data_IF_381609219539
#
_entry.id   IF_381609219539
#
_cell.length_a   1.000
_cell.length_b   1.000
_cell.length_c   1.000
_cell.angle_alpha   90.00
_cell.angle_beta   90.00
_cell.angle_gamma   90.00
#
_symmetry.space_group_name_H-M   'P 1'
#
loop_
_entity.id
_entity.type
_entity.pdbx_description
1 polymer ?
#
# COMPACT_ATOMS: atom_id res chain seq x y z
N UNK A 1 -12.03 17.49 -13.43
CA UNK A 1 -10.89 16.41 -13.89
C UNK A 1 -9.57 16.25 -12.73
N UNK A 2 -9.56 14.81 -12.66
CA UNK A 2 -8.87 13.90 -11.76
C UNK A 2 -7.81 14.78 -12.19
N UNK A 3 -6.76 14.98 -11.29
CA UNK A 3 -5.24 15.93 -11.55
C UNK A 3 -4.87 14.88 -11.70
N UNK A 4 -3.37 14.81 -12.52
CA UNK A 4 -2.96 13.94 -13.28
C UNK A 4 -1.63 13.69 -11.85
N UNK A 5 -1.66 14.76 -11.46
CA UNK A 5 -0.58 14.74 -9.82
C UNK A 5 -1.13 13.92 -8.95
N UNK A 6 -2.34 13.51 -8.75
CA UNK A 6 -2.67 12.71 -7.67
C UNK A 6 -2.88 11.21 -8.26
N UNK A 7 -2.48 10.55 -9.89
CA UNK A 7 -2.31 9.57 -10.21
C UNK A 7 -1.36 9.17 -9.66
N UNK A 8 -1.28 7.77 -9.31
CA UNK A 8 -0.44 6.54 -8.88
C UNK A 8 0.63 6.99 -7.25
N UNK A 9 -0.14 8.18 -6.68
CA UNK A 9 0.48 8.53 -5.55
C UNK A 9 0.27 7.25 -4.40
N UNK A 10 0.69 6.57 -3.82
CA UNK A 10 0.15 6.14 -2.44
C UNK A 10 0.18 6.97 -1.29
N UNK A 11 -0.91 7.19 -0.90
CA UNK A 11 -1.54 7.68 0.32
C UNK A 11 -1.72 6.68 1.48
N UNK A 12 -1.47 6.99 2.83
CA UNK A 12 -1.68 6.90 4.14
C UNK A 12 -3.02 7.12 4.37
N UNK A 13 -4.08 6.07 4.73
CA UNK A 13 -4.92 5.86 5.25
C UNK A 13 -5.41 6.04 6.69
N UNK A 14 -4.98 5.01 7.36
CA UNK A 14 -4.78 5.10 8.80
C UNK A 14 -4.29 3.84 9.42
N UNK A 15 -4.37 4.20 11.17
CA UNK A 15 -3.79 2.33 11.43
C UNK A 15 -4.90 1.63 11.68
N UNK A 16 -4.71 0.46 11.77
CA UNK A 16 -6.03 -0.32 12.09
C UNK A 16 -5.31 -1.78 12.93
N UNK A 17 -6.13 -1.94 14.16
CA UNK A 17 -5.78 -3.33 14.99
C UNK A 17 -6.74 -4.34 14.35
N UNK A 18 -6.04 -5.28 13.99
CA UNK A 18 -6.70 -6.66 13.62
C UNK A 18 -6.58 -8.00 14.48
N UNK A 19 -6.92 -8.40 15.09
CA UNK A 19 -6.66 -9.51 16.17
C UNK A 19 -5.38 -9.27 16.93
N UNK A 20 -4.19 -9.93 17.08
CA UNK A 20 -3.18 -9.92 17.44
C UNK A 20 -1.83 -8.78 16.60
N UNK A 21 -2.18 -8.28 15.20
CA UNK A 21 -1.39 -7.35 14.64
C UNK A 21 -1.65 -5.60 14.49
N UNK A 22 -1.04 -5.32 14.08
CA UNK A 22 -1.58 -3.66 13.89
C UNK A 22 -1.02 -3.39 12.44
N UNK A 23 -1.58 -2.73 11.81
CA UNK A 23 -1.67 -2.21 10.44
C UNK A 23 -1.22 -1.02 10.11
N UNK A 24 -0.17 -0.57 9.25
CA UNK A 24 -0.57 1.08 8.63
C UNK A 24 -1.15 0.71 7.42
N UNK A 25 -2.08 1.59 7.02
CA UNK A 25 -2.88 1.06 5.63
C UNK A 25 -2.75 2.14 5.00
N UNK A 26 -2.37 2.27 3.15
CA UNK A 26 -2.14 2.59 2.75
C UNK A 26 -3.17 2.39 1.11
N UNK A 27 -3.58 3.37 0.34
CA UNK A 27 -4.03 3.39 -0.95
C UNK A 27 -3.24 4.24 -2.25
N UNK A 28 -3.39 3.76 -3.42
CA UNK A 28 -2.96 4.06 -4.23
C UNK A 28 -4.28 3.97 -5.53
N UNK A 29 -4.43 5.13 -6.42
CA UNK A 29 -5.25 4.22 -7.62
C UNK A 29 -5.10 5.43 -8.35
N UNK A 30 -4.98 4.88 -10.32
CA UNK A 30 -4.82 5.47 -10.89
C UNK A 30 -5.41 5.21 -12.34
N UNK A 31 -5.52 5.98 -13.60
CA UNK A 31 -5.65 5.20 -14.68
C UNK A 31 -4.61 5.45 -15.37
N UNK A 32 -4.30 4.51 -16.15
CA UNK A 32 -2.95 4.51 -17.39
C UNK A 32 -3.57 3.24 -18.70
N UNK A 33 -3.55 3.88 -19.63
CA UNK A 33 -3.79 3.14 -20.89
C UNK A 33 -5.47 3.14 -21.03
N UNK A 34 -6.42 3.96 -20.34
CA UNK A 34 -7.66 3.85 -20.29
C UNK A 34 -8.44 2.71 -19.10
N UNK A 35 -7.26 1.99 -18.66
CA UNK A 35 -7.46 1.14 -17.79
C UNK A 35 -7.78 1.79 -15.66
N UNK A 36 -8.37 1.96 -15.50
CA UNK A 36 -8.86 2.48 -13.97
C UNK A 36 -8.45 1.14 -12.77
N UNK A 37 -7.20 1.70 -12.24
CA UNK A 37 -6.78 0.57 -10.88
C UNK A 37 -6.69 0.87 -9.70
N UNK A 38 -7.16 0.23 -8.65
CA UNK A 38 -6.66 0.83 -7.39
C UNK A 38 -5.97 -0.44 -6.70
N UNK A 39 -5.44 -0.08 -6.08
CA UNK A 39 -4.69 -1.25 -4.82
C UNK A 39 -4.66 -0.53 -3.79
N UNK A 40 -4.90 -1.25 -2.80
CA UNK A 40 -4.49 -1.27 -0.60
C UNK A 40 -3.69 -2.18 -0.48
N UNK A 41 -2.65 -1.22 0.26
CA UNK A 41 -1.49 -2.17 0.48
C UNK A 41 -1.38 -1.68 2.45
N UNK A 42 -1.85 -3.02 2.87
CA UNK A 42 -1.11 -2.89 4.18
C UNK A 42 0.11 -3.26 4.99
N UNK A 43 0.53 -3.24 6.03
CA UNK A 43 1.99 -3.55 6.20
C UNK A 43 1.62 -3.47 7.98
N UNK A 44 2.10 -4.85 8.28
CA UNK A 44 1.76 -4.97 9.74
C UNK A 44 3.51 -4.30 10.32
N UNK A 45 2.61 -3.64 11.11
CA UNK A 45 4.27 -2.25 11.66
C UNK A 45 5.38 -3.55 12.24
N UNK A 46 5.10 -4.43 13.07
CA UNK A 46 6.20 -5.39 13.80
C UNK A 46 6.63 -5.66 12.22
N UNK A 47 6.36 -6.28 11.42
CA UNK A 47 7.47 -6.28 9.99
C UNK A 47 8.50 -5.43 9.51
N UNK A 48 7.90 -4.17 10.11
CA UNK A 48 8.57 -3.17 10.04
C UNK A 48 9.68 -2.42 11.14
N UNK A 49 9.73 -3.15 11.80
CA UNK A 49 10.21 -3.16 13.18
C UNK A 49 9.57 -1.90 14.38
N UNK A 50 8.78 -1.32 13.80
CA UNK A 50 8.17 -0.26 14.33
C UNK A 50 6.98 -1.06 15.63
N UNK A 51 7.11 -0.33 16.96
CA UNK A 51 5.91 -0.35 17.92
C UNK A 51 4.54 0.17 18.45
N UNK A 52 3.73 0.03 18.29
CA UNK A 52 2.32 1.13 18.64
C UNK A 52 3.00 2.09 19.36
N UNK A 53 3.62 2.22 20.00
CA UNK A 53 4.25 3.14 20.94
C UNK A 53 4.78 4.35 20.11
N UNK A 54 5.60 4.17 19.01
CA UNK A 54 6.31 5.35 18.31
C UNK A 54 5.61 6.21 17.56
N UNK A 55 5.73 7.47 17.36
CA UNK A 55 5.38 8.03 16.83
C UNK A 55 4.97 8.03 15.57
N UNK A 56 3.44 8.46 15.10
CA UNK A 56 2.68 8.17 13.98
C UNK A 56 3.66 8.41 12.64
N UNK A 57 4.43 9.46 12.50
CA UNK A 57 5.32 9.76 11.42
C UNK A 57 6.38 8.87 10.98
N UNK A 58 7.26 7.78 12.15
CA UNK A 58 7.96 6.87 11.94
C UNK A 58 7.22 5.67 11.44
N UNK A 59 6.07 5.43 11.81
CA UNK A 59 5.48 4.07 12.03
C UNK A 59 5.30 4.25 10.27
N UNK A 60 4.45 5.40 9.76
CA UNK A 60 4.57 5.96 8.15
C UNK A 60 5.79 5.72 7.38
N UNK A 61 6.77 5.56 7.83
CA UNK A 61 7.76 5.93 6.74
C UNK A 61 8.21 4.84 6.83
N UNK A 62 8.39 3.72 8.10
CA UNK A 62 9.02 2.57 8.08
C UNK A 62 8.37 1.75 7.11
N UNK A 63 6.61 1.40 7.41
CA UNK A 63 5.59 1.01 6.60
C UNK A 63 5.55 1.54 5.41
N UNK A 64 6.04 2.39 4.73
CA UNK A 64 5.90 2.71 3.45
C UNK A 64 7.45 2.31 2.77
N UNK A 65 8.29 2.40 3.62
CA UNK A 65 9.51 2.13 2.71
C UNK A 65 9.52 0.45 2.20
N UNK A 66 9.04 -0.70 3.39
CA UNK A 66 8.78 -1.61 2.76
C UNK A 66 7.62 -1.61 2.23
N UNK A 67 6.56 -1.28 2.04
CA UNK A 67 5.26 -1.27 1.41
C UNK A 67 5.96 -0.94 0.02
N UNK A 68 6.36 0.34 -0.53
CA UNK A 68 6.96 0.07 -1.86
C UNK A 68 7.58 -0.94 -2.50
N UNK A 69 8.67 -1.28 -1.82
CA UNK A 69 9.73 -2.55 -1.99
C UNK A 69 9.00 -3.46 -2.09
N UNK A 70 8.38 -4.18 -1.83
CA UNK A 70 7.58 -5.32 -1.88
C UNK A 70 6.30 -5.48 -3.10
N UNK A 71 5.56 -4.15 -2.89
CA UNK A 71 4.73 -4.30 -4.47
C UNK A 71 5.14 -3.56 -5.28
N UNK A 72 6.34 -2.84 -5.21
CA UNK A 72 7.00 -2.52 -7.01
C UNK A 72 7.44 -4.09 -7.41
N UNK A 73 7.52 -5.34 -6.44
CA UNK A 73 7.98 -6.43 -7.21
C UNK A 73 6.80 -7.17 -7.14
N UNK A 74 5.62 -7.00 -7.04
CA UNK A 74 4.65 -7.89 -7.09
C UNK A 74 4.21 -7.52 -8.65
N UNK A 75 4.63 -8.92 -9.13
CA UNK A 75 3.64 -9.52 -10.27
C UNK A 75 2.22 -9.93 -10.20
N UNK A 76 1.39 -9.32 -10.75
CA UNK A 76 -0.02 -9.53 -10.91
C UNK A 76 -0.51 -9.95 -11.94
N UNK A 77 -1.14 -11.28 -11.92
CA UNK A 77 -1.61 -11.90 -12.81
C UNK A 77 -3.24 -11.71 -12.93
N UNK A 78 -3.98 -11.92 -14.39
CA UNK A 78 -5.60 -11.66 -14.29
C UNK A 78 -5.76 -13.15 -14.17
N UNK A 79 -6.50 -13.63 -13.63
CA UNK A 79 -7.33 -14.73 -13.46
C UNK A 79 -7.68 -15.24 -14.87
N UNK A 80 -7.21 -16.65 -15.18
CA UNK A 80 -7.93 -17.33 -16.53
C UNK A 80 -6.97 -16.56 -18.28
N UNK A 81 -5.78 -15.83 -17.88
CA UNK A 81 -4.97 -15.20 -18.34
C UNK A 81 -3.38 -16.15 -18.40
N UNK A 82 -3.05 -16.90 -17.22
CA UNK A 82 -1.98 -17.72 -16.75
C UNK A 82 -1.50 -19.30 -17.77
N UNK A 83 -2.66 -19.97 -18.70
CA UNK A 83 -2.77 -20.48 -19.50
C UNK A 83 -3.02 -20.55 -20.99
N UNK A 84 -2.48 -19.14 -21.86
CA UNK A 84 -2.12 -18.87 -22.87
C UNK A 84 -0.68 -18.76 -23.07
#
# INVERSE_FOLDING_TARGET
MKDLAENNLVRFKNISKKKEAIYANFKVAGVKSGVNFSASISVDISAAEVHAGDVLEKIIEECARIGVKEFKRAEFQFEGLASM
#
